data_IF_894224101419
#
_entry.id   IF_894224101419
#
_cell.length_a   1.000
_cell.length_b   1.000
_cell.length_c   1.000
_cell.angle_alpha   90.00
_cell.angle_beta   90.00
_cell.angle_gamma   90.00
#
_symmetry.space_group_name_H-M   'P 1'
#
loop_
_entity.id
_entity.type
_entity.pdbx_description
1 polymer ?
#
# COMPACT_ATOMS: atom_id res chain seq x y z
N UNK A 1 18.58 12.25 -5.55
CA UNK A 1 17.98 11.65 -4.38
C UNK A 1 16.60 12.76 -4.48
N UNK A 2 15.51 12.87 -4.69
CA UNK A 2 14.33 13.88 -4.53
C UNK A 2 13.97 13.59 -3.56
N UNK A 3 14.75 15.03 -2.50
CA UNK A 3 13.96 15.07 -1.06
C UNK A 3 12.61 15.74 -1.15
N UNK A 4 11.63 14.84 -0.18
CA UNK A 4 10.10 14.43 -0.42
C UNK A 4 10.12 15.87 0.52
N UNK A 5 9.86 16.78 0.55
CA UNK A 5 9.77 18.19 1.25
C UNK A 5 8.82 18.19 1.84
N UNK A 6 8.83 17.92 3.22
CA UNK A 6 8.20 18.19 4.49
C UNK A 6 7.30 19.30 4.23
N UNK A 7 5.81 19.16 4.57
CA UNK A 7 4.80 20.50 4.72
C UNK A 7 4.49 20.43 6.35
N UNK A 8 4.65 21.89 6.47
CA UNK A 8 4.62 22.68 7.59
C UNK A 8 2.83 22.09 8.12
N UNK A 9 2.91 22.50 9.75
CA UNK A 9 1.48 21.88 10.39
C UNK A 9 0.36 22.59 9.43
N UNK A 10 0.28 23.86 8.92
CA UNK A 10 -0.93 24.23 8.57
C UNK A 10 -1.02 23.68 6.88
N UNK A 11 0.03 23.88 6.68
CA UNK A 11 -0.40 22.35 5.30
C UNK A 11 -0.72 21.48 5.23
N UNK A 12 0.02 20.89 6.49
CA UNK A 12 -0.85 19.06 6.58
C UNK A 12 -2.02 19.10 6.73
N UNK A 13 -2.38 20.18 8.21
CA UNK A 13 -4.18 20.30 8.26
C UNK A 13 -4.96 20.78 6.78
N UNK A 14 -4.72 21.07 6.11
CA UNK A 14 -5.23 21.23 5.04
C UNK A 14 -5.10 20.48 4.28
N UNK A 15 -4.08 19.66 3.86
CA UNK A 15 -4.13 18.55 2.83
C UNK A 15 -4.60 17.25 3.94
N UNK A 16 -4.89 17.34 4.85
CA UNK A 16 -5.79 16.29 5.62
C UNK A 16 -7.29 16.35 5.74
N UNK A 17 -7.83 17.73 5.26
CA UNK A 17 -8.81 17.88 5.49
C UNK A 17 -9.21 17.39 4.23
N UNK A 18 -8.49 18.06 3.11
CA UNK A 18 -9.01 17.63 2.11
C UNK A 18 -9.14 16.32 1.30
N UNK A 19 -8.36 15.09 2.01
CA UNK A 19 -8.67 14.00 1.60
C UNK A 19 -9.71 13.77 3.01
N UNK A 20 -9.88 14.05 3.65
CA UNK A 20 -10.55 13.52 5.00
C UNK A 20 -12.06 13.63 4.66
N UNK A 21 -12.62 15.00 4.13
CA UNK A 21 -14.13 15.59 3.75
C UNK A 21 -14.48 16.01 2.72
N UNK A 22 -13.23 15.93 1.84
CA UNK A 22 -13.29 16.61 0.41
C UNK A 22 -13.67 18.24 -0.04
N UNK A 23 -13.19 18.95 1.12
CA UNK A 23 -13.14 20.29 1.11
C UNK A 23 -12.00 20.76 2.74
N UNK A 24 -11.60 22.37 2.69
CA UNK A 24 -11.08 22.91 3.65
C UNK A 24 -11.72 22.94 4.87
N UNK A 25 -13.26 22.57 5.14
CA UNK A 25 -14.27 22.47 6.17
C UNK A 25 -14.41 21.64 6.85
N UNK A 26 -14.08 21.61 8.15
CA UNK A 26 -14.19 20.23 9.37
C UNK A 26 -14.90 20.49 10.34
N UNK A 27 -16.03 19.69 10.56
CA UNK A 27 -16.70 19.86 11.99
C UNK A 27 -15.58 19.93 12.95
N UNK A 28 -15.83 21.29 13.60
CA UNK A 28 -15.29 21.45 14.84
C UNK A 28 -14.61 20.02 16.09
N UNK A 29 -15.63 19.28 16.23
CA UNK A 29 -15.82 17.75 16.89
C UNK A 29 -14.06 17.13 16.43
N UNK A 30 -13.98 17.05 15.07
CA UNK A 30 -12.90 16.84 14.47
C UNK A 30 -11.74 16.90 14.68
N UNK A 31 -11.26 18.23 14.82
CA UNK A 31 -10.67 19.05 14.95
C UNK A 31 -9.09 18.93 15.93
N UNK A 32 -9.39 18.48 17.08
CA UNK A 32 -8.74 17.76 17.70
C UNK A 32 -7.99 16.48 17.50
N UNK A 33 -8.80 15.77 16.90
CA UNK A 33 -8.44 14.50 16.44
C UNK A 33 -7.32 14.19 15.30
N UNK A 34 -8.23 15.29 14.31
CA UNK A 34 -6.87 15.57 13.46
C UNK A 34 -6.05 16.08 13.80
N UNK A 35 -5.67 16.82 14.11
CA UNK A 35 -4.24 17.66 14.72
C UNK A 35 -3.20 16.30 15.53
N UNK A 36 -3.97 15.87 15.96
CA UNK A 36 -2.90 14.26 16.65
C UNK A 36 -2.77 13.89 15.48
N UNK A 37 -3.59 13.52 14.62
CA UNK A 37 -3.33 12.28 13.48
C UNK A 37 -2.53 13.01 12.61
N UNK A 38 -2.31 14.37 12.24
CA UNK A 38 -1.77 14.73 11.42
C UNK A 38 -0.12 14.92 11.99
N UNK A 39 -0.22 15.05 13.30
CA UNK A 39 1.26 15.39 14.03
C UNK A 39 2.01 13.70 13.96
N UNK A 40 1.04 12.91 14.03
CA UNK A 40 1.65 11.50 14.08
C UNK A 40 2.18 11.18 12.11
N UNK A 41 1.74 11.85 11.13
CA UNK A 41 2.34 12.02 9.76
C UNK A 41 3.55 13.05 9.80
N UNK A 42 4.26 13.53 10.36
CA UNK A 42 5.02 14.40 10.36
C UNK A 42 5.39 15.31 9.30
N UNK A 43 4.58 15.71 8.69
CA UNK A 43 4.84 16.32 7.68
C UNK A 43 4.68 15.66 6.08
N UNK A 44 4.86 14.39 6.76
CA UNK A 44 4.53 13.87 5.23
C UNK A 44 3.45 14.05 4.07
N UNK A 45 3.85 14.31 3.21
CA UNK A 45 2.04 14.25 2.23
C UNK A 45 1.86 12.69 1.76
N UNK A 46 2.49 11.89 1.52
CA UNK A 46 1.99 10.36 1.19
C UNK A 46 0.77 10.45 2.51
N UNK A 47 1.71 9.84 3.70
CA UNK A 47 1.04 9.76 5.40
C UNK A 47 -0.20 10.51 5.21
N UNK A 48 -0.29 11.88 5.24
CA UNK A 48 -1.35 12.62 5.36
C UNK A 48 -2.64 12.42 4.45
N UNK A 49 -2.37 11.55 3.40
CA UNK A 49 -3.22 11.86 2.00
C UNK A 49 -3.64 10.31 2.23
N UNK A 50 -2.91 9.19 2.56
CA UNK A 50 -2.89 8.03 2.94
C UNK A 50 -4.48 8.30 4.21
N UNK A 51 -3.91 8.40 5.22
CA UNK A 51 -4.56 8.47 6.72
C UNK A 51 -5.95 8.90 6.42
N UNK A 52 -6.01 10.74 5.71
CA UNK A 52 -7.25 11.12 5.74
C UNK A 52 -8.51 10.02 4.74
N UNK A 53 -7.29 9.74 3.70
CA UNK A 53 -8.83 9.49 2.29
C UNK A 53 -9.21 8.17 3.21
N UNK A 54 -7.88 6.95 3.85
CA UNK A 54 -8.45 6.01 5.18
C UNK A 54 -10.04 6.64 6.08
N UNK A 55 -9.83 7.51 6.89
CA UNK A 55 -11.06 8.36 7.46
C UNK A 55 -12.09 8.63 7.53
N UNK A 56 -11.76 8.97 5.50
CA UNK A 56 -12.60 9.78 4.74
C UNK A 56 -14.40 8.95 4.69
N UNK A 57 -15.63 10.02 5.34
CA UNK A 57 -16.61 8.90 5.65
C UNK A 57 -16.72 8.80 6.84
N UNK A 58 -16.03 7.99 8.00
CA UNK A 58 -16.12 7.35 9.44
C UNK A 58 -16.44 8.30 10.40
N UNK A 59 -16.76 7.47 11.59
CA UNK A 59 -17.49 8.14 12.51
C UNK A 59 -15.93 8.46 13.14
N UNK A 60 -16.70 9.65 14.40
CA UNK A 60 -15.35 10.00 15.59
C UNK A 60 -15.08 9.09 16.18
N UNK A 61 -15.88 7.87 16.44
CA UNK A 61 -15.00 6.74 16.58
C UNK A 61 -14.05 5.99 16.74
N UNK A 62 -14.12 5.79 14.84
CA UNK A 62 -13.32 5.35 13.60
C UNK A 62 -11.73 6.56 14.05
N UNK A 63 -11.84 7.57 13.76
CA UNK A 63 -10.87 8.17 14.11
C UNK A 63 -9.53 7.49 15.51
N UNK A 64 -10.81 8.00 16.57
CA UNK A 64 -10.00 7.92 17.67
C UNK A 64 -9.30 6.69 18.21
N UNK A 65 -10.06 5.46 17.51
CA UNK A 65 -9.69 4.02 17.75
C UNK A 65 -7.93 4.16 16.73
N UNK A 66 -8.47 4.43 15.15
CA UNK A 66 -7.21 4.71 14.98
C UNK A 66 -5.84 5.38 15.20
N UNK A 67 -5.94 6.56 15.76
CA UNK A 67 -5.13 7.17 16.64
C UNK A 67 -4.30 6.40 17.81
N UNK A 68 -5.46 5.70 18.26
CA UNK A 68 -4.93 4.88 19.57
C UNK A 68 -3.92 3.30 19.14
N UNK A 69 -4.33 3.13 17.65
CA UNK A 69 -3.88 2.33 17.17
C UNK A 69 -2.44 2.37 16.59
N UNK A 70 -2.36 4.34 16.46
CA UNK A 70 -0.97 4.68 15.68
C UNK A 70 -0.33 5.09 17.31
N UNK A 71 -0.89 5.06 18.38
CA UNK A 71 -0.01 4.97 19.48
C UNK A 71 0.81 4.02 20.66
N UNK A 72 0.06 2.72 19.97
CA UNK A 72 0.42 1.51 20.53
C UNK A 72 1.28 1.15 20.29
N UNK A 73 2.06 0.72 19.06
CA UNK A 73 3.04 0.10 18.19
C UNK A 73 4.26 1.03 18.39
N UNK A 74 5.07 -0.02 18.63
CA UNK A 74 6.46 1.04 18.43
C UNK A 74 7.64 0.90 17.36
N UNK A 75 7.17 0.27 16.36
CA UNK A 75 7.79 0.19 14.41
C UNK A 75 7.73 1.40 13.98
N UNK A 76 8.28 1.71 12.87
CA UNK A 76 8.99 2.92 12.20
C UNK A 76 6.78 3.67 11.90
N UNK A 77 7.15 4.75 12.30
CA UNK A 77 5.88 5.13 12.81
C UNK A 77 4.62 5.68 10.96
N UNK A 78 5.75 5.78 10.09
CA UNK A 78 5.25 5.71 8.61
C UNK A 78 4.36 4.33 8.23
N UNK A 79 5.44 3.42 7.96
CA UNK A 79 4.96 2.36 7.54
C UNK A 79 3.40 1.40 8.39
N UNK A 80 3.21 1.75 9.35
CA UNK A 80 2.24 2.07 10.62
C UNK A 80 0.90 2.71 9.83
N UNK A 81 0.98 3.99 9.43
CA UNK A 81 0.16 5.10 8.51
C UNK A 81 -0.31 4.54 7.50
N UNK A 82 0.44 4.04 6.57
CA UNK A 82 0.40 3.63 5.47
C UNK A 82 -0.68 2.34 5.55
N UNK A 83 0.04 1.76 6.22
CA UNK A 83 -0.68 -0.16 7.12
C UNK A 83 -2.48 0.29 7.50
N UNK A 84 -2.71 1.24 8.20
CA UNK A 84 -3.83 1.53 8.69
C UNK A 84 -5.09 1.57 7.03
N UNK A 85 -4.07 2.04 5.62
CA UNK A 85 -5.31 1.67 4.58
C UNK A 85 -5.14 0.98 4.25
N UNK A 86 -4.36 -0.44 4.22
CA UNK A 86 -4.05 -1.57 3.69
C UNK A 86 -5.07 -2.04 4.90
N UNK A 87 -4.95 -2.42 5.80
CA UNK A 87 -5.94 -3.01 7.25
C UNK A 87 -7.57 -2.63 7.13
N UNK A 88 -7.77 -1.30 6.34
CA UNK A 88 -8.92 -0.77 6.43
C UNK A 88 -9.73 -0.96 4.95
N UNK A 89 -8.90 -2.01 3.94
CA UNK A 89 -9.58 -2.75 2.80
C UNK A 89 -11.11 -3.78 3.47
N UNK A 90 -11.59 -3.78 2.23
CA UNK A 90 -12.97 -4.29 2.79
C UNK A 90 -13.07 -5.52 3.03
N UNK A 91 -12.66 -6.35 2.32
CA UNK A 91 -12.50 -7.82 2.03
C UNK A 91 -10.60 -8.12 1.58
N UNK A 92 -10.61 -9.71 1.50
CA UNK A 92 -9.45 -9.98 1.12
C UNK A 92 -8.96 -10.50 -0.06
N UNK A 93 -9.68 -10.06 -1.11
CA UNK A 93 -9.94 -9.86 -2.25
C UNK A 93 -8.77 -8.56 -2.56
N UNK A 94 -9.38 -7.72 -2.37
CA UNK A 94 -8.77 -6.32 -2.61
C UNK A 94 -7.35 -6.06 -1.89
N UNK A 95 -7.45 -6.85 -0.54
CA UNK A 95 -5.84 -6.90 0.04
C UNK A 95 -5.16 -8.00 -0.63
N UNK A 96 -5.22 -8.88 -1.44
CA UNK A 96 -4.23 -9.89 -2.52
C UNK A 96 -4.11 -9.21 -3.40
N UNK A 97 -5.18 -8.42 -4.24
CA UNK A 97 -4.77 -7.88 -5.37
C UNK A 97 -3.64 -6.55 -5.39
N UNK A 98 -4.08 -5.56 -3.88
CA UNK A 98 -2.67 -4.90 -3.77
C UNK A 98 -1.43 -5.56 -3.66
N UNK A 99 -1.55 -6.73 -2.71
CA UNK A 99 -0.33 -7.41 -2.53
C UNK A 99 0.87 -7.58 -4.14
N UNK A 100 -0.18 -8.72 -4.97
CA UNK A 100 0.00 -8.72 -6.03
C UNK A 100 0.58 -7.83 -6.74
N UNK A 101 0.03 -6.83 -6.81
CA UNK A 101 0.58 -5.46 -8.03
C UNK A 101 1.65 -4.95 -6.92
N UNK A 102 1.59 -4.74 -6.35
CA UNK A 102 2.69 -4.66 -5.26
C UNK A 102 3.86 -5.23 -5.43
N UNK A 103 4.22 -6.69 -5.89
CA UNK A 103 4.75 -7.06 -6.02
C UNK A 103 5.36 -7.71 -7.30
N UNK A 104 3.92 -7.82 -8.53
CA UNK A 104 4.57 -8.24 -9.69
C UNK A 104 3.91 -7.30 -10.66
N UNK A 105 3.13 -6.77 -10.55
CA UNK A 105 2.23 -5.76 -11.62
C UNK A 105 2.36 -3.73 -11.75
N UNK A 106 3.23 -3.61 -10.69
CA UNK A 106 4.01 -2.40 -10.58
C UNK A 106 4.52 -2.00 -12.04
N UNK A 107 4.01 -1.10 -12.97
CA UNK A 107 4.70 -0.27 -13.89
C UNK A 107 3.97 -1.00 -15.52
N UNK A 108 3.48 -2.18 -14.78
CA UNK A 108 2.18 -3.04 -15.84
C UNK A 108 1.15 -2.26 -16.57
N UNK A 109 0.79 -2.28 -18.09
CA UNK A 109 -0.65 -1.99 -18.60
C UNK A 109 -2.23 -2.17 -17.31
N UNK A 110 -3.17 -1.56 -17.20
CA UNK A 110 -4.11 -1.56 -16.65
C UNK A 110 -4.48 -2.59 -17.06
N UNK A 111 -4.81 -2.86 -18.58
CA UNK A 111 -5.73 -3.57 -19.03
C UNK A 111 -5.71 -4.62 -19.28
N UNK A 112 -3.89 -5.27 -19.00
CA UNK A 112 -3.23 -6.22 -19.01
C UNK A 112 -3.22 -6.85 -17.83
N UNK A 113 -3.42 -6.34 -16.48
CA UNK A 113 -3.07 -6.70 -15.69
C UNK A 113 -4.17 -7.14 -15.28
N UNK A 114 -5.49 -6.46 -15.96
CA UNK A 114 -7.08 -7.19 -15.62
C UNK A 114 -7.48 -8.46 -16.20
N UNK A 115 -6.86 -8.26 -17.60
CA UNK A 115 -6.83 -9.96 -17.97
C UNK A 115 -6.27 -10.63 -17.24
N UNK A 116 -4.98 -10.50 -16.91
CA UNK A 116 -4.27 -11.60 -16.46
C UNK A 116 -5.21 -12.15 -14.97
N UNK A 117 -5.45 -11.34 -14.06
CA UNK A 117 -6.00 -11.53 -12.56
C UNK A 117 -7.89 -11.81 -12.61
N UNK A 118 -8.13 -11.12 -13.59
CA UNK A 118 -9.63 -11.95 -13.72
C UNK A 118 -9.43 -13.35 -14.03
N UNK A 119 -8.49 -13.67 -15.23
CA UNK A 119 -8.34 -15.09 -15.21
C UNK A 119 -8.18 -15.72 -14.04
N UNK A 120 -7.44 -15.36 -12.61
CA UNK A 120 -7.09 -15.68 -11.51
C UNK A 120 -8.45 -15.63 -10.59
N UNK A 121 -9.51 -15.44 -10.81
CA UNK A 121 -11.31 -15.27 -10.36
C UNK A 121 -10.93 -13.74 -9.40
N UNK A 122 -10.16 -12.99 -9.62
CA UNK A 122 -10.16 -11.47 -9.10
C UNK A 122 -11.53 -10.59 -9.67
N UNK A 123 -12.32 -9.82 -9.11
CA UNK A 123 -12.63 -8.89 -9.44
C UNK A 123 -12.08 -7.43 -9.67
N UNK A 124 -10.33 -7.40 -10.89
CA UNK A 124 -9.78 -6.66 -11.05
C UNK A 124 -10.35 -5.26 -11.03
N UNK A 125 -11.33 -5.24 -11.75
CA UNK A 125 -11.77 -3.22 -12.16
C UNK A 125 -12.04 -2.89 -10.77
N UNK A 126 -12.88 -3.37 -10.05
CA UNK A 126 -13.89 -2.57 -9.16
C UNK A 126 -12.39 -2.44 -7.88
N UNK A 127 -11.37 -3.87 -7.79
CA UNK A 127 -10.38 -3.97 -6.71
C UNK A 127 -9.29 -2.27 -6.90
N UNK A 128 -9.11 -2.49 -8.49
CA UNK A 128 -7.84 -0.91 -8.44
C UNK A 128 -9.08 0.20 -8.37
N UNK A 129 -9.81 0.39 -8.29
CA UNK A 129 -10.72 1.66 -8.14
C UNK A 129 -10.74 1.74 -6.98
N UNK A 130 -10.93 0.75 -5.55
CA UNK A 130 -10.78 1.00 -4.25
C UNK A 130 -9.78 0.75 -3.87
N UNK A 131 -8.61 0.61 -4.72
CA UNK A 131 -7.37 0.89 -4.18
C UNK A 131 -6.85 2.57 -4.50
N UNK A 132 -7.27 2.96 -5.42
CA UNK A 132 -7.06 4.58 -6.13
C UNK A 132 -7.91 5.19 -4.70
N UNK A 133 -8.95 5.19 -4.59
CA UNK A 133 -10.05 5.81 -3.48
C UNK A 133 -9.47 5.53 -2.04
N UNK A 134 -7.86 4.79 -1.75
CA UNK A 134 -7.22 4.70 -0.97
C UNK A 134 -5.73 5.13 -0.97
N UNK A 135 -5.41 6.04 -1.95
CA UNK A 135 -4.41 6.07 -2.28
C UNK A 135 -3.50 5.38 -2.00
N UNK A 136 -3.99 3.89 -2.13
CA UNK A 136 -2.80 2.93 -2.31
C UNK A 136 -1.91 2.52 -4.08
N UNK A 137 -2.67 2.56 -4.48
CA UNK A 137 -2.72 2.92 -6.29
C UNK A 137 -2.56 4.19 -7.11
N UNK A 138 -2.03 4.17 -7.84
CA UNK A 138 -2.59 5.40 -8.89
C UNK A 138 -2.38 4.82 -10.52
N UNK A 139 -2.86 4.99 -11.54
CA UNK A 139 -2.47 5.11 -13.09
C UNK A 139 -1.96 5.96 -12.97
N UNK A 140 -0.99 5.74 -14.01
CA UNK A 140 -0.05 6.97 -15.06
C UNK A 140 -0.64 7.65 -16.05
N UNK A 141 -0.52 8.37 -16.91
CA UNK A 141 -0.94 8.89 -18.23
C UNK A 141 -0.73 7.70 -19.56
N UNK A 142 0.13 6.55 -19.42
CA UNK A 142 0.34 5.70 -20.26
C UNK A 142 -0.39 4.60 -19.66
N UNK A 143 -1.21 4.69 -18.77
CA UNK A 143 -2.47 3.79 -18.28
C UNK A 143 -1.43 2.63 -17.32
N UNK A 144 -0.57 2.73 -17.18
CA UNK A 144 0.46 1.86 -16.15
C UNK A 144 0.12 2.33 -14.45
N UNK A 145 -0.29 0.61 -13.80
CA UNK A 145 -0.24 0.91 -12.64
C UNK A 145 1.20 1.03 -11.64
N UNK A 146 0.41 2.13 -11.13
CA UNK A 146 2.04 3.19 -10.67
C UNK A 146 1.59 3.17 -8.15
N UNK A 147 2.66 2.62 -8.04
CA UNK A 147 2.34 2.52 -6.75
C UNK A 147 3.61 3.90 -5.80
N UNK A 148 3.59 4.59 -4.96
CA UNK A 148 4.21 5.23 -4.26
C UNK A 148 5.36 4.08 -3.35
N UNK A 149 6.80 4.39 -3.71
CA UNK A 149 7.88 3.85 -3.31
C UNK A 149 7.56 3.21 -1.83
N UNK A 150 7.46 3.90 -0.93
CA UNK A 150 6.85 3.60 0.50
C UNK A 150 5.26 2.63 0.63
N UNK A 151 4.42 3.04 -0.24
CA UNK A 151 3.17 2.19 -0.24
C UNK A 151 3.55 0.68 -0.80
N UNK A 152 4.45 0.73 -1.68
CA UNK A 152 5.23 -0.65 -2.33
C UNK A 152 5.90 -1.27 -1.41
N UNK A 153 6.47 -0.75 -0.81
CA UNK A 153 7.54 -1.09 0.75
C UNK A 153 6.62 -1.84 1.20
N UNK A 154 5.64 -1.07 1.68
CA UNK A 154 5.12 -1.62 3.27
C UNK A 154 4.42 -2.73 2.69
N UNK A 155 3.95 -3.44 1.23
CA UNK A 155 2.87 -4.59 0.95
C UNK A 155 4.12 -5.68 0.59
N UNK A 156 5.37 -5.25 -0.06
CA UNK A 156 6.31 -6.11 0.42
C UNK A 156 6.98 -6.45 1.90
N UNK A 157 6.67 -6.13 2.85
CA UNK A 157 6.88 -6.03 3.97
C UNK A 157 5.66 -7.26 4.74
N UNK A 158 4.59 -6.66 3.97
CA UNK A 158 3.35 -7.38 4.49
C UNK A 158 4.36 -8.61 4.55
N UNK A 159 4.16 -9.06 3.24
CA UNK A 159 4.93 -10.56 2.44
C UNK A 159 5.84 -11.00 3.33
N UNK A 160 6.64 -10.46 3.50
CA UNK A 160 8.25 -10.83 4.50
C UNK A 160 7.73 -10.83 5.65
N UNK A 161 6.67 -10.90 6.42
CA UNK A 161 6.09 -11.13 7.50
C UNK A 161 5.29 -12.27 7.84
N UNK A 162 4.84 -12.53 7.07
CA UNK A 162 3.95 -14.13 6.72
C UNK A 162 5.02 -15.35 6.81
N UNK A 163 6.13 -15.51 6.34
CA UNK A 163 7.28 -16.10 7.12
C UNK A 163 8.67 -15.71 6.95
N UNK A 164 9.87 -15.85 7.87
CA UNK A 164 11.36 -15.55 7.47
C UNK A 164 11.75 -16.78 6.49
N UNK A 165 11.20 -17.62 6.12
CA UNK A 165 11.68 -18.06 5.00
C UNK A 165 10.98 -17.80 3.56
N UNK A 166 11.68 -17.49 2.74
CA UNK A 166 11.28 -17.47 1.12
C UNK A 166 10.34 -18.23 0.76
N UNK A 167 10.80 -19.30 0.97
CA UNK A 167 9.68 -20.83 0.35
C UNK A 167 8.01 -20.66 1.01
N UNK A 168 8.28 -20.15 2.05
CA UNK A 168 6.95 -20.30 2.50
C UNK A 168 5.94 -18.82 2.61
N UNK A 169 6.30 -18.10 1.76
CA UNK A 169 5.53 -17.28 1.18
C UNK A 169 4.66 -16.99 0.00
N UNK A 170 3.49 -16.29 0.66
CA UNK A 170 2.48 -15.97 -1.27
C UNK A 170 3.01 -15.56 -2.12
N UNK A 171 3.89 -14.96 -1.94
CA UNK A 171 4.56 -14.06 -3.27
C UNK A 171 5.99 -14.01 -2.78
N UNK A 172 6.29 -14.35 -4.23
CA UNK A 172 8.19 -14.01 -4.51
C UNK A 172 8.47 -13.06 -5.70
N UNK A 173 9.61 -12.61 -5.30
CA UNK A 173 10.08 -11.60 -6.85
C UNK A 173 11.19 -11.78 -6.79
N UNK A 174 11.65 -11.56 -8.02
CA UNK A 174 13.61 -11.10 -7.95
C UNK A 174 14.44 -12.59 -7.86
N UNK A 175 14.97 -11.97 -6.69
CA UNK A 175 16.03 -13.01 -6.00
C UNK A 175 15.40 -14.10 -5.41
N UNK A 176 14.54 -13.71 -4.56
CA UNK A 176 13.63 -14.88 -3.58
C UNK A 176 13.01 -16.06 -4.48
N UNK A 177 12.42 -14.87 -5.22
CA UNK A 177 11.80 -16.29 -6.45
C UNK A 177 12.58 -17.01 -7.34
N UNK A 178 14.33 -16.67 -7.65
CA UNK A 178 15.00 -17.12 -8.27
C UNK A 178 15.61 -18.19 -7.10
N UNK A 179 15.97 -17.98 -6.20
CA UNK A 179 16.85 -18.70 -4.96
C UNK A 179 15.76 -19.84 -4.49
N UNK A 180 14.67 -19.91 -4.04
CA UNK A 180 13.60 -20.50 -4.24
C UNK A 180 13.58 -21.74 -5.11
N UNK A 181 13.24 -21.51 -6.52
CA UNK A 181 13.11 -22.16 -7.37
C UNK A 181 14.41 -22.91 -7.79
N UNK A 182 15.18 -22.55 -7.79
CA UNK A 182 17.17 -22.78 -7.73
C UNK A 182 17.44 -24.43 -7.00
N UNK A 183 16.80 -23.78 -5.24
CA UNK A 183 17.13 -24.65 -4.20
C UNK A 183 16.08 -25.75 -4.27
N UNK A 184 14.97 -25.68 -4.59
CA UNK A 184 13.16 -26.14 -4.99
C UNK A 184 12.56 -26.37 -3.65
N UNK A 185 12.83 -25.19 -2.49
CA UNK A 185 12.11 -24.98 -1.41
C UNK A 185 11.13 -24.53 -1.37
N UNK A 186 10.53 -24.11 -2.60
CA UNK A 186 8.90 -23.76 -2.66
C UNK A 186 7.96 -24.10 -1.78
N UNK A 187 7.08 -23.91 -1.31
CA UNK A 187 6.12 -25.08 -0.42
C UNK A 187 4.69 -24.23 -1.60
N UNK A 188 3.37 -24.68 -0.87
CA UNK A 188 2.34 -24.77 -1.49
C UNK A 188 1.21 -23.37 -1.18
N UNK A 189 2.42 -22.58 -0.78
CA UNK A 189 1.68 -21.29 -0.18
C UNK A 189 1.85 -20.12 -0.76
N UNK A 190 3.08 -20.37 -2.20
CA UNK A 190 2.96 -19.57 -2.96
C UNK A 190 2.17 -19.84 -4.05
N UNK A 191 1.32 -18.28 -4.06
CA UNK A 191 0.52 -18.22 -5.41
C UNK A 191 1.05 -17.00 -6.45
N UNK A 192 1.64 -16.28 -6.12
CA UNK A 192 2.42 -15.21 -7.19
C UNK A 192 3.66 -15.29 -7.09
N UNK A 193 4.91 -15.41 -8.50
CA UNK A 193 5.76 -15.47 -8.80
C UNK A 193 6.15 -14.64 -10.19
N UNK A 194 7.21 -13.61 -9.75
CA UNK A 194 7.91 -12.73 -11.02
C UNK A 194 9.24 -13.10 -10.64
N UNK A 195 9.83 -13.65 -11.87
CA UNK A 195 11.20 -13.66 -12.25
C UNK A 195 11.56 -12.81 -13.29
N UNK A 196 12.91 -12.43 -13.16
CA UNK A 196 13.45 -12.00 -14.10
C UNK A 196 14.64 -12.48 -15.53
N UNK A 197 14.10 -13.37 -16.11
CA UNK A 197 14.59 -14.37 -16.93
C UNK A 197 15.59 -13.72 -17.80
N UNK A 198 16.06 -12.30 -18.04
CA UNK A 198 17.01 -11.60 -18.59
C UNK A 198 18.23 -11.79 -17.70
N UNK A 199 17.97 -11.36 -16.29
CA UNK A 199 18.64 -11.29 -14.71
C UNK A 199 19.27 -12.64 -14.81
N UNK A 200 18.70 -13.70 -15.48
CA UNK A 200 19.18 -15.12 -14.91
C UNK A 200 20.12 -15.29 -16.00
N UNK A 201 20.08 -15.13 -17.47
CA UNK A 201 20.82 -15.56 -18.25
C UNK A 201 22.34 -14.75 -18.37
N UNK A 202 22.35 -13.74 -17.94
CA UNK A 202 23.08 -13.21 -17.14
C UNK A 202 24.37 -13.68 -16.28
N UNK A 203 23.71 -14.12 -15.45
CA UNK A 203 24.29 -15.07 -14.05
C UNK A 203 25.50 -16.25 -14.82
N UNK A 204 24.95 -16.88 -15.67
CA UNK A 204 25.72 -17.94 -16.05
C UNK A 204 26.45 -17.81 -17.28
N UNK A 205 27.29 -16.69 -17.53
CA UNK A 205 27.94 -16.21 -17.94
C UNK A 205 29.14 -15.67 -17.17
#
# INVERSE_FOLDING_TARGET
MFEVKELNFNESLRLFHWYAFGCNSMPECFMECAGSLVKQCGGLPLAIRVLGSTLSSKSMNVWRSALEKLEAIPNSKIHRILRISYDSLEDDHDRNLFLDIACLFIGKDRDYTTTILDGCDFYTTIGIENLIGRPLLTINEKNKLMMHQMIRDMGREIIRQESPDAGERSRLWHKDAFDVIREKTGSKTIHCLALDLQGLLKKQV
#
